data_IF_485948867289
#
_entry.id   IF_485948867289
#
_cell.length_a   1.000
_cell.length_b   1.000
_cell.length_c   1.000
_cell.angle_alpha   90.00
_cell.angle_beta   90.00
_cell.angle_gamma   90.00
#
_symmetry.space_group_name_H-M   'P 1'
#
loop_
_entity.id
_entity.type
_entity.pdbx_description
1 polymer ?
#
# COMPACT_ATOMS: atom_id res chain seq x y z
N UNK A 1 -2.27 15.38 -10.28
CA UNK A 1 -3.17 14.31 -10.49
C UNK A 1 -2.07 13.20 -9.34
N UNK A 2 -2.46 12.19 -8.67
CA UNK A 2 -1.88 11.46 -8.04
C UNK A 2 -2.04 9.72 -8.62
N UNK A 3 -1.30 9.17 -9.25
CA UNK A 3 -1.72 8.10 -10.04
C UNK A 3 -0.92 6.88 -9.33
N UNK A 4 -1.69 5.74 -8.92
CA UNK A 4 -0.53 4.69 -9.05
C UNK A 4 -0.43 3.64 -10.24
N UNK A 5 0.46 2.63 -10.34
CA UNK A 5 0.36 1.48 -11.45
C UNK A 5 -0.66 0.63 -10.59
N UNK A 6 -2.07 0.26 -11.27
CA UNK A 6 -2.83 -0.66 -11.06
C UNK A 6 -4.11 -0.05 -11.09
N UNK A 7 -3.99 1.70 -10.59
CA UNK A 7 -5.01 2.11 -10.30
C UNK A 7 -6.28 2.17 -12.03
N UNK A 8 -7.45 2.44 -11.75
CA UNK A 8 -8.22 2.01 -13.13
C UNK A 8 -8.83 3.85 -13.61
N UNK A 9 -8.63 4.13 -15.01
CA UNK A 9 -8.52 5.54 -15.02
C UNK A 9 -9.39 5.21 -16.46
N UNK A 10 -10.55 6.83 -16.86
CA UNK A 10 -11.40 6.29 -18.01
C UNK A 10 -10.45 7.56 -18.81
N UNK A 11 -10.59 7.41 -20.29
CA UNK A 11 -10.18 8.70 -20.69
C UNK A 11 -11.38 9.29 -21.19
N UNK A 12 -11.02 10.59 -21.26
CA UNK A 12 -12.75 11.75 -21.62
C UNK A 12 -12.97 11.41 -22.89
N UNK A 13 -12.19 11.07 -24.19
CA UNK A 13 -12.92 10.52 -25.34
C UNK A 13 -13.00 9.40 -25.45
N UNK A 14 -13.08 8.75 -24.61
CA UNK A 14 -13.26 6.83 -24.86
C UNK A 14 -14.05 6.63 -23.57
N UNK A 15 -14.88 5.66 -23.81
CA UNK A 15 -16.16 5.12 -22.69
C UNK A 15 -15.26 3.75 -22.05
N UNK A 16 -14.31 3.58 -22.70
CA UNK A 16 -13.08 2.40 -22.00
C UNK A 16 -12.21 2.48 -21.04
N UNK A 17 -12.67 1.51 -20.10
CA UNK A 17 -11.88 1.64 -18.63
C UNK A 17 -10.35 1.06 -18.80
N UNK A 18 -9.35 1.87 -18.41
CA UNK A 18 -8.11 1.21 -18.48
C UNK A 18 -7.25 1.12 -17.21
N UNK A 19 -5.83 0.24 -17.39
CA UNK A 19 -5.33 0.77 -15.95
C UNK A 19 -3.99 0.99 -16.44
N UNK A 20 -3.66 1.91 -15.23
CA UNK A 20 -2.28 2.54 -15.17
C UNK A 20 -1.47 1.58 -15.28
N UNK A 21 -0.82 1.54 -16.17
CA UNK A 21 0.43 0.84 -16.24
C UNK A 21 1.69 1.39 -16.38
N UNK A 22 1.85 2.58 -16.42
CA UNK A 22 3.13 3.29 -16.40
C UNK A 22 3.38 5.03 -16.30
N UNK A 23 4.40 5.42 -16.27
CA UNK A 23 4.00 7.30 -16.50
C UNK A 23 5.80 6.83 -17.35
N UNK A 24 5.52 7.86 -18.40
CA UNK A 24 6.67 8.21 -19.69
C UNK A 24 6.94 9.80 -19.49
N UNK A 25 8.29 10.58 -19.65
CA UNK A 25 8.39 11.87 -19.64
C UNK A 25 8.29 11.94 -21.63
N UNK A 26 7.73 12.24 -21.79
CA UNK A 26 7.43 12.68 -23.72
C UNK A 26 7.97 14.18 -23.77
N UNK A 27 8.77 15.07 -24.63
CA UNK A 27 9.17 15.90 -24.96
C UNK A 27 8.49 17.36 -24.59
N UNK A 28 6.90 17.29 -24.53
CA UNK A 28 6.00 18.15 -24.08
C UNK A 28 5.37 17.90 -23.01
N UNK A 29 5.78 17.00 -22.04
CA UNK A 29 5.24 16.34 -20.63
C UNK A 29 5.34 15.27 -20.30
N UNK A 30 4.45 14.66 -19.44
CA UNK A 30 4.02 13.18 -18.88
C UNK A 30 3.10 12.80 -19.33
N UNK A 31 3.62 11.59 -19.96
CA UNK A 31 2.24 11.21 -20.40
C UNK A 31 1.78 9.52 -19.32
N UNK A 32 0.53 9.19 -19.61
CA UNK A 32 0.28 8.07 -18.96
C UNK A 32 -0.04 7.01 -19.69
N UNK A 33 0.81 5.73 -19.32
CA UNK A 33 1.01 4.47 -20.09
C UNK A 33 -0.68 3.82 -19.42
N UNK A 34 -1.52 3.78 -20.24
CA UNK A 34 -2.73 2.93 -19.46
C UNK A 34 -3.23 1.42 -20.50
N UNK A 35 -3.18 0.60 -19.70
CA UNK A 35 -3.32 -0.62 -20.53
C UNK A 35 -5.29 -1.12 -20.49
N UNK A 36 -5.54 -1.04 -21.60
CA UNK A 36 -6.92 -1.24 -22.36
C UNK A 36 -7.45 -2.67 -22.01
N UNK A 37 -8.15 -3.16 -21.82
CA UNK A 37 -9.36 -4.31 -22.22
C UNK A 37 -8.90 -4.35 -23.58
N UNK A 38 -8.23 -6.20 -23.93
CA UNK A 38 -7.88 -6.24 -24.90
C UNK A 38 -6.09 -6.54 -25.24
N UNK A 39 -5.31 -5.66 -24.36
CA UNK A 39 -3.82 -6.12 -23.77
C UNK A 39 -3.21 -4.87 -24.66
N UNK A 40 -4.06 -3.86 -25.41
CA UNK A 40 -3.54 -2.63 -25.94
C UNK A 40 -3.19 -1.42 -24.96
N UNK A 41 -1.67 -0.97 -24.56
CA UNK A 41 -0.91 -0.03 -24.42
C UNK A 41 -1.18 1.24 -24.75
N UNK A 42 -1.80 2.03 -24.48
CA UNK A 42 -1.45 3.58 -24.97
C UNK A 42 -1.72 4.20 -23.98
N UNK A 43 -1.10 5.73 -24.31
CA UNK A 43 -0.32 6.83 -23.91
C UNK A 43 -1.40 8.16 -24.12
N UNK A 44 -1.82 8.30 -22.69
CA UNK A 44 -2.66 9.29 -22.20
C UNK A 44 -2.32 10.40 -21.74
N UNK A 45 -2.67 11.73 -22.26
CA UNK A 45 -2.39 13.31 -21.22
C UNK A 45 -2.95 12.75 -19.39
N UNK A 46 -2.44 13.25 -18.81
CA UNK A 46 -3.21 13.41 -17.26
C UNK A 46 -4.69 13.79 -17.48
N UNK A 47 -5.04 15.01 -17.94
CA UNK A 47 -5.74 15.99 -18.29
C UNK A 47 -6.66 15.26 -19.05
N UNK A 48 -6.62 14.36 -19.93
CA UNK A 48 -7.55 13.32 -20.58
C UNK A 48 -8.11 12.28 -19.89
N UNK A 49 -7.85 12.02 -18.37
CA UNK A 49 -7.95 11.34 -17.42
C UNK A 49 -8.71 11.55 -16.54
N UNK A 50 -9.74 10.54 -16.58
CA UNK A 50 -10.40 10.62 -15.13
C UNK A 50 -10.22 9.57 -14.18
N UNK A 51 -9.38 9.56 -12.92
CA UNK A 51 -9.82 8.70 -12.03
C UNK A 51 -10.98 7.72 -11.61
N UNK A 52 -11.11 6.55 -12.27
CA UNK A 52 -12.72 6.18 -11.57
C UNK A 52 -12.06 5.38 -9.94
N UNK A 53 -11.37 4.11 -10.29
CA UNK A 53 -10.88 3.41 -9.00
C UNK A 53 -9.98 3.86 -8.57
N UNK A 54 -9.19 3.76 -7.06
CA UNK A 54 -7.99 3.24 -6.71
C UNK A 54 -7.82 1.80 -6.68
N UNK A 55 -6.09 0.99 -7.08
CA UNK A 55 -6.29 0.25 -6.40
C UNK A 55 -6.11 0.01 -5.15
N UNK A 56 -7.35 -0.84 -4.42
CA UNK A 56 -7.31 -1.34 -3.28
C UNK A 56 -6.75 -2.35 -3.16
N UNK A 57 -5.56 -2.10 -2.54
CA UNK A 57 -4.67 -4.11 -2.43
C UNK A 57 -5.63 -4.45 -1.11
N UNK A 58 -6.21 -5.44 -2.07
CA UNK A 58 -6.62 -6.77 -1.40
C UNK A 58 -6.10 -6.85 0.00
N UNK A 59 -7.32 -7.71 0.78
CA UNK A 59 -6.73 -7.57 2.26
C UNK A 59 -6.09 -8.84 2.17
N UNK A 60 -4.97 -9.32 1.80
CA UNK A 60 -4.31 -10.01 1.85
C UNK A 60 -3.87 -10.88 3.22
N UNK A 61 -3.45 -12.60 2.65
CA UNK A 61 -2.93 -13.06 3.48
C UNK A 61 -1.49 -13.31 4.76
N UNK A 62 -1.03 -11.61 3.76
CA UNK A 62 0.28 -11.25 4.45
C UNK A 62 -0.10 -10.47 5.81
N UNK A 63 -1.10 -9.57 5.67
CA UNK A 63 -1.72 -8.91 6.90
C UNK A 63 -2.25 -9.71 7.92
N UNK A 64 -2.78 -10.82 7.64
CA UNK A 64 -3.52 -11.86 8.93
C UNK A 64 -2.21 -12.74 9.45
N UNK A 65 -1.13 -12.77 8.65
CA UNK A 65 0.04 -13.41 9.38
C UNK A 65 0.78 -12.49 9.82
N UNK A 66 0.72 -10.69 9.65
CA UNK A 66 1.75 -9.58 9.96
C UNK A 66 0.54 -9.52 11.62
N UNK A 67 -0.53 -9.51 12.09
CA UNK A 67 -1.34 -9.59 13.06
C UNK A 67 -1.13 -10.44 13.82
N UNK A 68 -1.01 -11.99 13.51
CA UNK A 68 -0.48 -13.32 14.18
C UNK A 68 0.85 -13.16 14.64
N UNK A 69 1.67 -12.69 14.45
CA UNK A 69 3.18 -11.92 14.37
C UNK A 69 3.01 -11.34 15.53
N UNK A 70 2.45 -10.08 15.30
CA UNK A 70 1.95 -9.07 16.04
C UNK A 70 1.80 -9.30 17.82
N UNK A 71 1.04 -10.62 17.48
CA UNK A 71 0.30 -11.30 19.21
C UNK A 71 1.27 -12.17 19.53
N UNK A 72 1.79 -12.63 18.68
CA UNK A 72 3.17 -13.34 18.79
C UNK A 72 4.11 -12.42 20.13
N UNK A 73 4.50 -11.65 19.05
CA UNK A 73 5.56 -10.53 19.98
C UNK A 73 5.05 -9.91 20.99
N UNK A 74 4.03 -10.05 21.12
CA UNK A 74 2.98 -9.21 22.15
C UNK A 74 3.16 -10.20 23.81
N UNK A 75 3.01 -11.47 23.07
CA UNK A 75 2.64 -12.33 24.25
C UNK A 75 4.27 -12.59 25.06
N UNK A 76 5.57 -12.63 24.05
CA UNK A 76 7.20 -12.60 24.04
C UNK A 76 7.24 -11.52 24.91
N UNK A 77 6.58 -10.24 24.82
CA UNK A 77 7.16 -8.62 25.21
C UNK A 77 6.58 -8.70 26.54
N UNK A 78 5.02 -9.35 26.86
CA UNK A 78 4.57 -9.79 28.28
C UNK A 78 5.22 -10.82 29.12
N UNK A 79 5.62 -11.74 28.77
CA UNK A 79 6.48 -12.75 29.41
C UNK A 79 7.78 -12.45 29.68
N UNK A 80 8.64 -11.75 28.85
CA UNK A 80 10.07 -10.93 29.07
C UNK A 80 9.45 -10.36 30.21
N UNK A 81 9.04 -9.37 30.57
CA UNK A 81 8.66 -8.68 31.72
C UNK A 81 8.20 -9.08 32.68
N UNK A 82 7.52 -9.84 32.82
CA UNK A 82 7.10 -10.82 33.59
C UNK A 82 8.62 -11.90 34.63
N UNK A 83 9.01 -12.06 33.32
CA UNK A 83 10.48 -13.08 34.24
C UNK A 83 11.33 -11.67 34.41
N UNK A 84 11.36 -10.57 34.33
CA UNK A 84 12.20 -9.54 34.98
C UNK A 84 11.40 -8.86 36.48
N UNK A 85 10.41 -9.86 36.88
CA UNK A 85 9.65 -9.30 37.64
C UNK A 85 8.84 -7.90 37.87
N UNK A 86 8.61 -7.56 36.49
CA UNK A 86 7.89 -6.15 35.99
C UNK A 86 6.58 -6.19 37.16
N UNK A 87 5.69 -4.88 37.56
CA UNK A 87 4.65 -4.74 37.58
C UNK A 87 4.21 -5.10 36.55
N UNK A 88 2.41 -5.56 36.49
CA UNK A 88 1.39 -5.50 35.87
C UNK A 88 0.99 -4.76 34.69
N UNK A 89 1.72 -3.57 35.74
CA UNK A 89 1.06 -2.48 34.23
C UNK A 89 2.06 -2.30 33.67
N UNK A 90 3.83 -2.05 33.92
CA UNK A 90 4.75 -2.48 32.80
C UNK A 90 4.85 -3.60 32.14
N UNK A 91 4.35 -4.69 32.66
CA UNK A 91 4.02 -6.13 31.80
C UNK A 91 2.96 -5.72 30.64
N UNK A 92 2.03 -5.38 30.83
CA UNK A 92 0.99 -4.41 29.71
C UNK A 92 1.43 -3.89 28.99
N UNK A 93 2.43 -3.40 29.41
CA UNK A 93 3.04 -1.63 28.36
C UNK A 93 3.79 -2.28 27.61
N UNK A 94 4.83 -3.18 28.08
CA UNK A 94 5.64 -4.45 27.34
C UNK A 94 5.18 -5.17 26.30
N UNK A 95 4.18 -5.66 26.22
CA UNK A 95 3.20 -6.88 25.41
C UNK A 95 3.00 -5.64 24.40
N UNK A 96 2.07 -4.41 24.67
CA UNK A 96 1.33 -3.56 23.59
C UNK A 96 2.96 -2.45 22.83
N UNK A 97 3.95 -2.78 23.53
CA UNK A 97 4.79 -1.84 22.99
C UNK A 97 5.47 -2.97 21.68
N UNK A 98 5.51 -4.24 22.16
CA UNK A 98 6.09 -4.95 21.01
C UNK A 98 5.02 -5.32 20.03
N UNK A 99 3.53 -5.36 20.04
CA UNK A 99 2.73 -5.29 19.18
C UNK A 99 3.23 -4.03 18.48
N UNK A 100 2.65 -3.12 19.14
CA UNK A 100 3.01 -1.95 18.00
C UNK A 100 4.00 -1.88 17.66
N UNK A 101 5.32 -2.24 17.67
CA UNK A 101 6.78 -1.94 17.06
C UNK A 101 6.72 -2.79 16.07
N UNK A 102 6.11 -4.35 15.96
CA UNK A 102 5.51 -5.05 14.74
C UNK A 102 5.20 -4.38 13.85
N UNK A 103 3.66 -3.71 14.17
CA UNK A 103 2.42 -3.45 13.30
C UNK A 103 2.95 -2.29 12.71
N UNK A 104 4.04 -1.13 13.16
CA UNK A 104 4.90 -0.13 12.94
C UNK A 104 5.65 -0.97 11.51
N UNK A 105 6.84 -1.74 11.99
CA UNK A 105 7.77 -2.07 10.78
C UNK A 105 7.04 -2.90 9.61
N UNK A 106 5.62 -3.52 9.78
CA UNK A 106 4.42 -3.63 8.64
C UNK A 106 4.34 -2.92 8.26
N UNK A 107 3.90 -1.73 8.66
CA UNK A 107 3.72 -0.62 7.65
C UNK A 107 4.51 0.39 7.34
N UNK A 108 5.70 0.54 7.78
CA UNK A 108 7.09 1.02 7.35
C UNK A 108 7.44 0.32 6.19
N UNK A 109 7.50 -1.16 6.23
CA UNK A 109 7.61 -2.28 4.87
C UNK A 109 6.59 -2.07 3.87
N UNK A 110 5.07 -2.01 4.23
CA UNK A 110 4.28 -1.58 3.08
C UNK A 110 4.15 -0.04 2.36
N UNK A 111 5.11 0.83 3.46
CA UNK A 111 5.23 1.85 2.50
C UNK A 111 6.20 1.81 1.68
N UNK A 112 7.48 1.39 2.16
CA UNK A 112 8.79 1.31 1.05
C UNK A 112 8.00 0.38 0.41
N UNK A 113 7.67 -0.85 0.35
CA UNK A 113 7.32 -2.06 -1.00
C UNK A 113 5.51 -1.71 -1.70
N UNK A 114 5.13 -0.42 -0.89
CA UNK A 114 3.47 -0.13 -1.57
C UNK A 114 3.66 0.16 -2.98
N UNK A 115 3.08 0.57 -3.63
CA UNK A 115 2.78 1.18 -5.17
C UNK A 115 3.10 2.56 -5.05
N UNK A 116 4.32 2.75 -5.35
CA UNK A 116 4.56 4.28 -5.82
C UNK A 116 3.92 5.06 -6.36
N UNK A 117 2.88 6.18 -5.99
CA UNK A 117 2.26 7.22 -6.14
C UNK A 117 3.16 8.21 -6.93
N UNK A 118 2.91 8.38 -8.36
CA UNK A 118 3.22 9.15 -8.98
C UNK A 118 2.82 11.35 -9.22
N UNK A 119 3.11 11.91 -8.74
CA UNK A 119 2.62 13.28 -9.00
C UNK A 119 2.75 13.19 -10.74
N UNK A 120 1.45 13.00 -11.46
CA UNK A 120 1.39 13.32 -12.63
C UNK A 120 1.11 15.37 -12.94
#
# INVERSE_FOLDING_TARGET
MKLAIGDVVQGHHEVALGTVAGITDHGDGKLVVVRVPGGGLRLLEPNALTLIARRTMPVTRGRSVATLIALIAAFIGCRSADDLGADWLLTVLAGLGSFKAVVIAYQCWLHLTGPRRFRV
#
